data_IF_441146708423
#
_entry.id   IF_441146708423
#
_cell.length_a   1.000
_cell.length_b   1.000
_cell.length_c   1.000
_cell.angle_alpha   90.00
_cell.angle_beta   90.00
_cell.angle_gamma   90.00
#
_symmetry.space_group_name_H-M   'P 1'
#
loop_
_entity.id
_entity.type
_entity.pdbx_description
1 polymer ?
#
# COMPACT_ATOMS: atom_id res chain seq x y z
N UNK A 1 -4.65 22.03 57.59
CA UNK A 1 -5.01 21.57 58.90
C UNK A 1 -6.67 20.81 58.48
N UNK A 2 -6.88 19.90 59.49
CA UNK A 2 -7.90 18.73 59.05
C UNK A 2 -7.22 18.02 58.19
N UNK A 3 -7.28 16.79 58.25
CA UNK A 3 -7.84 15.65 58.79
C UNK A 3 -9.14 14.74 58.31
N UNK A 4 -9.39 13.50 58.24
CA UNK A 4 -8.99 12.55 59.74
C UNK A 4 -9.38 11.00 59.18
N UNK A 5 -8.59 10.26 59.27
CA UNK A 5 -8.87 8.66 59.77
C UNK A 5 -8.95 8.21 58.71
N UNK A 6 -8.96 6.39 58.24
CA UNK A 6 -7.56 5.39 59.01
C UNK A 6 -8.91 3.96 58.29
N UNK A 7 -7.84 2.76 58.37
CA UNK A 7 -7.86 1.56 58.10
C UNK A 7 -7.55 1.19 56.47
N UNK A 8 -7.46 0.23 56.53
CA UNK A 8 -6.10 -1.25 57.19
C UNK A 8 -6.89 -2.64 57.07
N UNK A 9 -5.76 -3.35 56.46
CA UNK A 9 -5.07 -4.82 55.85
C UNK A 9 -6.20 -5.02 54.61
N UNK A 10 -5.97 -5.85 53.33
CA UNK A 10 -5.12 -6.82 53.82
C UNK A 10 -5.07 -8.16 52.52
N UNK A 11 -3.53 -8.29 52.27
CA UNK A 11 -3.33 -9.75 51.35
C UNK A 11 -4.80 -10.50 50.64
N UNK A 12 -4.02 -10.57 49.06
CA UNK A 12 -4.02 -12.28 48.84
C UNK A 12 -3.27 -12.29 47.22
N UNK A 13 -2.40 -13.21 47.32
CA UNK A 13 -1.86 -13.56 45.96
C UNK A 13 -2.80 -14.47 45.33
N UNK A 14 -3.36 -14.53 44.21
CA UNK A 14 -3.53 -15.74 43.66
C UNK A 14 -3.13 -15.36 41.74
N UNK A 15 -1.89 -16.56 41.25
CA UNK A 15 -1.57 -16.55 40.17
C UNK A 15 -2.85 -17.73 39.39
N UNK A 16 -3.63 -17.07 38.51
CA UNK A 16 -3.93 -18.06 37.60
C UNK A 16 -2.96 -18.46 36.92
N UNK A 17 -2.64 -19.43 36.83
CA UNK A 17 -2.09 -20.25 35.79
C UNK A 17 -2.95 -20.90 34.73
N UNK A 18 -3.14 -21.03 33.41
CA UNK A 18 -4.13 -21.93 32.82
C UNK A 18 -3.10 -22.72 31.86
N UNK A 19 -2.62 -24.19 32.10
CA UNK A 19 -2.04 -24.92 31.29
C UNK A 19 -3.20 -25.70 30.08
N UNK A 20 -3.02 -24.94 28.97
CA UNK A 20 -3.76 -25.84 27.55
C UNK A 20 -3.05 -27.08 27.40
N UNK A 21 -3.70 -28.47 28.06
CA UNK A 21 -3.32 -30.04 27.54
C UNK A 21 -3.06 -29.87 26.11
N UNK A 22 -1.98 -30.54 25.37
CA UNK A 22 -2.06 -31.50 24.42
C UNK A 22 -2.77 -32.22 24.54
N UNK A 23 -3.74 -33.42 23.50
CA UNK A 23 -3.71 -34.20 23.85
C UNK A 23 -3.70 -35.19 22.47
N UNK A 24 -3.07 -35.71 21.46
CA UNK A 24 -2.72 -36.48 20.60
C UNK A 24 -3.69 -36.90 19.53
N UNK A 25 -3.71 -37.17 18.44
CA UNK A 25 -4.84 -37.81 17.27
C UNK A 25 -3.79 -39.04 16.68
N UNK A 26 -3.95 -39.97 17.23
CA UNK A 26 -3.09 -40.94 16.51
C UNK A 26 -3.93 -41.42 15.20
N UNK A 27 -2.80 -41.92 14.17
CA UNK A 27 -3.92 -42.71 12.80
C UNK A 27 -2.50 -43.47 12.54
N UNK A 28 -2.34 -44.83 12.93
CA UNK A 28 -1.53 -46.00 12.49
C UNK A 28 -1.69 -46.27 11.27
N UNK A 29 -1.26 -46.55 9.87
CA UNK A 29 -1.32 -47.66 9.27
C UNK A 29 0.00 -48.01 8.19
N UNK A 30 0.17 -49.59 8.34
CA UNK A 30 1.43 -49.77 8.40
C UNK A 30 1.83 -50.01 6.78
N UNK A 31 3.21 -50.32 6.80
CA UNK A 31 4.31 -50.99 5.61
C UNK A 31 4.03 -51.84 4.45
N UNK A 32 4.66 -51.81 3.66
CA UNK A 32 4.81 -52.22 2.41
C UNK A 32 5.94 -51.37 1.47
N UNK A 33 6.60 -51.37 0.16
CA UNK A 33 7.57 -52.08 0.73
C UNK A 33 8.66 -53.16 -0.02
N UNK A 34 9.04 -52.53 -0.80
CA UNK A 34 9.91 -53.60 -2.09
C UNK A 34 11.36 -52.97 -2.63
N UNK A 35 11.85 -53.44 -3.38
CA UNK A 35 13.35 -53.19 -3.78
C UNK A 35 13.28 -53.65 -5.15
N UNK A 36 14.51 -53.82 -5.76
CA UNK A 36 16.20 -53.20 -5.62
C UNK A 36 16.77 -52.36 -7.06
N UNK A 37 18.02 -52.56 -7.18
CA UNK A 37 18.73 -52.29 -8.29
C UNK A 37 18.48 -51.44 -9.69
N UNK A 38 19.18 -50.74 -10.32
CA UNK A 38 20.69 -50.79 -10.58
C UNK A 38 21.49 -49.67 -11.58
N UNK A 39 22.58 -49.76 -11.80
CA UNK A 39 23.76 -49.06 -12.88
C UNK A 39 23.29 -48.26 -13.90
N UNK A 40 24.33 -46.90 -13.55
CA UNK A 40 25.13 -46.33 -15.09
C UNK A 40 25.97 -47.32 -15.63
N UNK A 41 26.68 -46.78 -16.76
CA UNK A 41 27.16 -45.93 -16.77
C UNK A 41 27.50 -45.16 -18.87
N UNK A 42 28.18 -44.16 -18.42
CA UNK A 42 28.70 -43.63 -19.74
C UNK A 42 28.47 -43.00 -21.18
N UNK A 43 29.35 -41.90 -20.85
CA UNK A 43 29.37 -40.88 -21.73
C UNK A 43 30.57 -41.67 -22.94
N UNK A 44 31.18 -41.35 -24.43
CA UNK A 44 32.48 -40.36 -24.43
C UNK A 44 31.91 -39.72 -25.74
N UNK A 45 32.98 -38.33 -25.64
CA UNK A 45 33.19 -37.91 -27.40
C UNK A 45 32.77 -38.48 -28.64
N UNK A 46 33.17 -37.42 -29.66
CA UNK A 46 34.08 -35.84 -29.84
C UNK A 46 33.89 -35.70 -31.22
N UNK A 47 34.11 -34.67 -31.77
CA UNK A 47 34.92 -34.42 -33.35
C UNK A 47 34.20 -33.23 -34.05
N UNK A 48 34.87 -32.53 -35.11
CA UNK A 48 34.52 -31.42 -35.67
C UNK A 48 34.47 -30.98 -36.82
N UNK A 49 33.95 -29.85 -37.28
CA UNK A 49 34.51 -29.66 -38.77
C UNK A 49 33.57 -29.97 -39.82
N UNK A 50 32.97 -29.72 -41.17
CA UNK A 50 33.29 -28.35 -41.60
C UNK A 50 32.38 -27.78 -42.61
N UNK A 51 31.58 -26.59 -42.80
CA UNK A 51 30.34 -26.21 -43.65
C UNK A 51 30.24 -24.82 -44.05
N UNK A 52 30.74 -24.23 -44.96
CA UNK A 52 31.03 -23.00 -45.81
C UNK A 52 30.26 -21.76 -45.01
N UNK A 53 31.16 -20.74 -45.19
CA UNK A 53 30.84 -19.20 -44.92
C UNK A 53 30.21 -18.85 -46.05
N UNK A 54 29.62 -18.50 -46.60
CA UNK A 54 29.09 -17.33 -47.58
C UNK A 54 27.65 -16.28 -47.36
N UNK A 55 27.75 -15.15 -47.80
CA UNK A 55 26.59 -14.47 -47.68
C UNK A 55 26.27 -14.01 -46.36
N UNK A 56 26.92 -13.10 -46.02
CA UNK A 56 26.98 -12.00 -45.20
C UNK A 56 27.01 -10.36 -45.49
N UNK A 57 25.95 -10.31 -46.41
CA UNK A 57 25.00 -8.78 -46.67
C UNK A 57 23.66 -8.93 -46.50
N UNK A 58 22.98 -7.78 -47.00
CA UNK A 58 21.62 -7.56 -46.40
C UNK A 58 20.42 -8.27 -45.70
N UNK A 59 21.11 -8.32 -43.91
CA UNK A 59 19.98 -8.71 -43.17
C UNK A 59 20.18 -7.87 -42.48
N UNK A 60 20.23 -6.27 -42.10
CA UNK A 60 20.00 -5.35 -41.10
C UNK A 60 18.62 -4.63 -41.59
N UNK A 61 18.09 -3.89 -40.70
CA UNK A 61 16.89 -3.22 -40.72
C UNK A 61 15.96 -4.32 -41.26
N UNK A 62 15.18 -4.79 -40.66
CA UNK A 62 13.40 -4.63 -40.53
C UNK A 62 13.32 -5.86 -39.23
N UNK A 63 13.43 -5.60 -38.03
CA UNK A 63 13.29 -5.83 -36.90
C UNK A 63 11.72 -4.86 -36.47
N UNK A 64 10.83 -4.68 -36.88
CA UNK A 64 9.62 -3.70 -36.62
C UNK A 64 9.11 -4.45 -35.46
N UNK A 65 8.68 -3.67 -34.65
CA UNK A 65 8.61 -3.78 -33.19
C UNK A 65 7.07 -4.60 -33.45
N UNK A 66 6.78 -5.55 -32.99
CA UNK A 66 5.08 -6.04 -33.01
C UNK A 66 4.51 -5.33 -32.16
N UNK A 67 3.98 -4.40 -32.48
CA UNK A 67 2.77 -3.19 -31.58
C UNK A 67 2.13 -4.01 -31.44
N UNK A 68 1.35 -4.06 -29.70
CA UNK A 68 0.42 -4.55 -29.47
C UNK A 68 -0.97 -4.54 -29.98
N UNK A 69 -1.51 -6.23 -29.80
CA UNK A 69 -2.74 -5.84 -31.12
C UNK A 69 -3.86 -5.17 -30.20
N UNK A 70 -4.92 -4.49 -30.74
CA UNK A 70 -5.82 -3.16 -30.37
C UNK A 70 -6.53 -3.85 -29.22
N UNK A 71 -7.04 -5.24 -29.37
CA UNK A 71 -7.50 -6.03 -27.98
C UNK A 71 -6.12 -5.96 -26.40
N UNK A 72 -5.20 -5.97 -27.07
CA UNK A 72 -4.41 -5.85 -25.69
C UNK A 72 -4.59 -4.88 -24.99
N UNK A 73 -4.49 -3.02 -26.18
CA UNK A 73 -4.74 -1.96 -25.35
C UNK A 73 -5.85 -2.00 -24.82
N UNK A 74 -7.32 -2.58 -24.63
CA UNK A 74 -8.74 -2.51 -24.19
C UNK A 74 -8.31 -2.73 -22.72
N UNK A 75 -7.23 -2.91 -22.13
CA UNK A 75 -7.19 -3.97 -20.96
C UNK A 75 -6.01 -2.44 -19.93
N UNK A 76 -5.63 -1.61 -20.42
CA UNK A 76 -5.67 -0.47 -19.89
C UNK A 76 -6.34 0.34 -19.49
N UNK A 77 -6.09 0.57 -18.21
CA UNK A 77 -7.24 1.52 -17.56
C UNK A 77 -6.17 3.15 -16.91
N UNK A 78 -5.25 3.50 -17.92
CA UNK A 78 -4.78 4.42 -17.97
C UNK A 78 -5.12 5.56 -17.48
N UNK A 79 -4.96 6.44 -16.99
CA UNK A 79 -5.35 7.84 -16.74
C UNK A 79 -5.07 8.34 -18.43
N UNK A 80 -5.99 9.01 -18.53
CA UNK A 80 -6.38 10.12 -19.97
C UNK A 80 -6.04 11.21 -19.29
N UNK A 81 -5.84 11.91 -18.43
CA UNK A 81 -5.42 13.29 -18.36
C UNK A 81 -4.07 13.61 -18.60
N UNK A 82 -3.93 14.79 -18.79
CA UNK A 82 -2.65 15.44 -19.76
C UNK A 82 -1.56 15.31 -18.28
N UNK A 83 -0.42 14.96 -18.79
CA UNK A 83 0.93 15.04 -17.90
C UNK A 83 1.66 16.12 -17.96
N UNK A 84 0.95 17.10 -16.83
CA UNK A 84 1.09 18.32 -16.92
C UNK A 84 2.89 18.43 -16.60
N UNK A 85 4.02 18.60 -17.28
CA UNK A 85 5.58 18.78 -17.37
C UNK A 85 6.04 20.13 -16.34
N UNK A 86 5.04 21.15 -16.74
CA UNK A 86 5.94 22.31 -15.87
C UNK A 86 5.46 22.37 -14.42
N UNK A 87 4.10 21.84 -14.26
CA UNK A 87 3.82 21.38 -12.37
C UNK A 87 4.90 20.00 -12.34
N UNK A 88 4.87 19.39 -12.87
CA UNK A 88 6.05 17.95 -12.37
C UNK A 88 7.22 18.55 -12.23
N UNK A 89 7.73 19.66 -13.05
CA UNK A 89 9.14 20.28 -12.44
C UNK A 89 9.43 21.26 -11.45
N UNK A 90 7.73 21.99 -11.21
CA UNK A 90 7.78 22.80 -10.09
C UNK A 90 8.11 21.70 -9.05
N UNK A 91 6.90 20.54 -8.65
CA UNK A 91 7.14 19.83 -7.41
C UNK A 91 8.47 19.17 -7.18
N UNK A 92 9.13 18.86 -8.66
CA UNK A 92 10.50 18.07 -8.86
C UNK A 92 11.20 19.00 -7.92
N UNK A 93 11.08 20.02 -8.45
CA UNK A 93 12.20 21.21 -8.18
C UNK A 93 12.35 21.17 -6.53
N UNK A 94 10.79 21.08 -6.18
CA UNK A 94 10.97 20.73 -4.66
C UNK A 94 11.32 19.90 -4.10
N UNK A 95 11.87 19.03 -4.38
CA UNK A 95 12.37 17.82 -3.95
C UNK A 95 11.01 16.31 -4.32
N UNK A 96 10.20 16.32 -4.35
CA UNK A 96 9.27 15.45 -4.92
C UNK A 96 7.71 16.12 -5.29
N UNK A 97 7.60 14.57 -6.36
CA UNK A 97 6.18 15.08 -7.19
C UNK A 97 5.34 14.04 -6.27
N UNK A 98 4.25 14.15 -6.06
CA UNK A 98 3.37 13.44 -5.21
C UNK A 98 2.88 12.40 -6.81
N UNK A 99 1.94 11.46 -6.31
CA UNK A 99 1.87 10.07 -7.08
C UNK A 99 0.42 10.27 -7.95
N UNK A 100 0.58 10.11 -9.14
CA UNK A 100 -0.86 10.49 -9.55
C UNK A 100 -1.52 12.11 -9.89
N UNK A 101 -0.63 13.00 -9.39
CA UNK A 101 -1.17 13.89 -8.62
C UNK A 101 -2.23 15.17 -9.49
N UNK A 102 -2.33 14.75 -10.75
CA UNK A 102 -3.43 15.34 -11.65
C UNK A 102 -4.95 14.26 -11.68
N UNK A 103 -4.19 13.85 -11.71
CA UNK A 103 -5.26 12.57 -11.34
C UNK A 103 -6.13 12.34 -9.36
N UNK A 104 -5.79 13.05 -8.70
CA UNK A 104 -6.05 13.48 -7.53
C UNK A 104 -6.91 14.72 -7.43
N UNK A 105 -6.09 15.71 -8.00
CA UNK A 105 -6.75 16.73 -8.44
C UNK A 105 -7.87 16.90 -9.05
N UNK A 106 -8.45 15.82 -9.98
CA UNK A 106 -9.52 16.38 -10.79
C UNK A 106 -10.99 14.52 -10.03
N UNK A 107 -10.09 14.07 -8.86
CA UNK A 107 -11.00 13.21 -8.37
C UNK A 107 -11.73 14.28 -7.19
N UNK A 108 -11.30 15.09 -7.03
CA UNK A 108 -11.82 16.12 -5.99
C UNK A 108 -12.55 17.93 -6.31
N UNK A 109 -12.64 17.58 -7.93
CA UNK A 109 -13.26 18.86 -8.55
C UNK A 109 -14.75 18.29 -8.61
N UNK A 110 -15.34 18.97 -7.29
CA UNK A 110 -16.79 18.50 -7.26
C UNK A 110 -17.41 19.98 -7.07
N UNK A 111 -18.74 20.26 -7.20
CA UNK A 111 -19.39 21.35 -6.75
C UNK A 111 -19.17 21.41 -5.38
N UNK A 112 -19.35 21.88 -4.26
CA UNK A 112 -19.80 22.29 -2.91
C UNK A 112 -18.05 22.11 -2.24
N UNK A 113 -16.98 21.80 -3.00
CA UNK A 113 -15.90 21.02 -2.09
C UNK A 113 -15.14 22.12 -0.97
N UNK A 114 -15.66 21.46 0.04
CA UNK A 114 -15.32 23.11 1.41
C UNK A 114 -14.77 22.43 2.67
N UNK A 115 -14.38 21.24 2.80
CA UNK A 115 -13.86 20.17 3.73
C UNK A 115 -12.83 19.35 2.98
N UNK A 116 -11.92 19.47 3.72
CA UNK A 116 -10.90 18.30 2.74
C UNK A 116 -10.07 17.17 4.33
N UNK A 117 -9.75 16.21 4.32
CA UNK A 117 -9.23 15.01 5.03
C UNK A 117 -7.85 14.18 3.94
N UNK A 118 -6.72 14.73 4.22
CA UNK A 118 -5.75 13.43 3.93
C UNK A 118 -5.56 12.73 5.43
N UNK A 119 -5.48 11.26 4.86
CA UNK A 119 -5.49 10.30 5.93
C UNK A 119 -3.60 10.20 5.77
N UNK A 120 -3.12 10.48 5.00
CA UNK A 120 -1.74 10.16 4.59
C UNK A 120 -0.96 11.44 4.44
N UNK A 121 -0.58 12.16 5.31
CA UNK A 121 -0.21 13.59 5.19
C UNK A 121 0.87 13.55 4.69
N UNK A 122 1.60 13.06 4.67
CA UNK A 122 3.44 12.87 4.35
C UNK A 122 4.11 13.81 4.41
N UNK A 123 4.74 14.62 3.33
CA UNK A 123 5.34 16.09 3.49
C UNK A 123 4.14 16.78 2.76
N UNK A 124 2.63 16.82 3.30
CA UNK A 124 1.99 17.45 2.50
C UNK A 124 1.95 17.59 1.05
N UNK A 125 2.37 16.89 0.50
CA UNK A 125 2.35 16.86 -1.25
C UNK A 125 1.39 17.31 -2.11
N UNK A 126 0.16 15.92 -1.73
CA UNK A 126 -1.20 16.39 -2.37
C UNK A 126 -1.69 17.17 -1.45
N UNK A 127 -1.78 17.63 -0.24
CA UNK A 127 -2.64 18.48 0.43
C UNK A 127 -2.49 19.34 -0.14
N UNK A 128 -1.25 19.97 0.00
CA UNK A 128 -0.66 21.13 -0.74
C UNK A 128 -1.51 21.55 -1.95
N UNK A 129 -1.66 20.67 -2.92
CA UNK A 129 -2.37 20.80 -4.31
C UNK A 129 -3.79 21.44 -4.36
N UNK A 130 -4.41 20.59 -3.41
CA UNK A 130 -5.67 20.76 -2.97
C UNK A 130 -6.15 21.61 -2.55
N UNK A 131 -5.02 22.19 -1.80
CA UNK A 131 -5.65 23.36 -1.05
C UNK A 131 -5.28 24.60 -1.96
N UNK A 132 -4.27 23.97 -2.67
CA UNK A 132 -4.07 25.61 -4.12
C UNK A 132 -4.88 25.88 -5.23
N UNK A 133 -5.70 24.77 -5.16
CA UNK A 133 -6.43 24.13 -6.63
C UNK A 133 -8.21 24.70 -5.78
N UNK A 134 -8.27 24.21 -4.91
CA UNK A 134 -9.90 24.63 -4.11
C UNK A 134 -9.52 25.65 -3.61
N UNK A 135 -10.38 27.06 -3.69
CA UNK A 135 -9.76 28.26 -2.75
C UNK A 135 -11.08 28.53 -1.94
N UNK A 136 -12.06 27.77 -2.40
CA UNK A 136 -13.32 27.54 -1.84
C UNK A 136 -13.27 26.69 -0.42
N UNK A 137 -11.89 26.03 -0.25
CA UNK A 137 -11.65 25.55 1.18
C UNK A 137 -11.76 25.85 2.67
N UNK A 138 -12.41 25.68 3.05
CA UNK A 138 -12.59 26.38 4.34
C UNK A 138 -12.35 25.49 5.64
N UNK A 139 -12.18 24.72 5.34
CA UNK A 139 -11.80 23.14 6.74
C UNK A 139 -10.31 21.97 6.07
N UNK A 140 -9.62 21.85 6.70
CA UNK A 140 -8.65 21.18 6.36
C UNK A 140 -7.80 20.41 7.28
N UNK A 141 -8.03 19.01 7.16
CA UNK A 141 -7.04 18.15 8.26
C UNK A 141 -6.65 17.24 8.21
N UNK A 142 -5.18 17.20 8.30
CA UNK A 142 -3.99 16.04 8.16
C UNK A 142 -3.71 15.04 9.00
N UNK A 143 -3.84 14.36 8.79
CA UNK A 143 -2.97 12.92 9.87
C UNK A 143 -2.24 11.94 9.26
N UNK A 144 -1.03 12.09 9.51
CA UNK A 144 0.11 10.87 9.85
C UNK A 144 0.45 10.17 11.24
N UNK A 145 0.92 8.93 11.15
CA UNK A 145 1.74 8.19 12.06
C UNK A 145 2.59 8.56 12.45
N UNK A 146 3.73 9.02 11.41
CA UNK A 146 5.31 9.47 11.27
C UNK A 146 5.35 10.80 12.00
N UNK A 147 5.84 11.21 13.09
CA UNK A 147 6.10 12.31 13.73
C UNK A 147 7.03 13.40 12.66
N UNK A 148 7.85 13.22 12.55
CA UNK A 148 8.75 13.54 11.31
C UNK A 148 8.36 13.91 9.73
N UNK A 149 7.16 13.34 9.19
CA UNK A 149 6.42 13.61 7.97
C UNK A 149 5.12 14.75 9.00
N UNK A 150 4.51 14.77 9.95
CA UNK A 150 3.86 15.82 10.29
C UNK A 150 4.73 16.93 10.71
N UNK A 151 5.69 16.59 10.92
CA UNK A 151 6.65 18.56 11.43
C UNK A 151 6.89 19.15 9.84
N UNK A 152 7.04 18.12 8.82
CA UNK A 152 6.95 18.71 7.33
C UNK A 152 5.89 19.61 6.70
N UNK A 153 5.30 18.57 7.32
CA UNK A 153 3.90 18.80 6.48
C UNK A 153 3.18 20.41 7.38
N UNK A 154 3.72 20.13 8.32
CA UNK A 154 3.19 21.20 9.00
C UNK A 154 3.31 22.74 9.01
N UNK A 155 4.82 22.76 8.81
CA UNK A 155 5.74 23.92 8.48
C UNK A 155 5.12 24.10 7.12
N UNK A 156 5.18 23.04 6.09
CA UNK A 156 4.64 23.17 4.38
C UNK A 156 3.26 24.13 4.61
N UNK A 157 1.92 23.26 5.15
CA UNK A 157 0.84 24.06 5.36
C UNK A 157 1.05 25.68 6.18
N UNK A 158 1.55 25.75 7.18
CA UNK A 158 1.73 26.84 7.63
C UNK A 158 2.30 28.17 7.00
N UNK A 159 3.46 27.28 5.95
CA UNK A 159 3.89 28.55 4.81
C UNK A 159 2.99 28.95 3.81
N UNK A 160 1.94 27.90 3.22
CA UNK A 160 0.72 28.50 2.39
C UNK A 160 -0.39 29.18 3.08
N UNK A 161 -0.56 29.00 4.20
CA UNK A 161 -1.83 30.18 4.96
C UNK A 161 -1.07 31.44 5.00
N UNK A 162 0.49 31.65 5.30
CA UNK A 162 1.03 32.71 5.44
C UNK A 162 0.80 33.91 4.48
N UNK A 163 0.82 33.17 3.20
CA UNK A 163 0.59 34.08 2.09
C UNK A 163 -0.72 34.50 1.61
N UNK A 164 -1.15 34.97 2.36
CA UNK A 164 -2.16 35.79 2.35
C UNK A 164 -3.85 35.40 1.68
N UNK A 165 -3.62 34.62 0.86
CA UNK A 165 -4.35 34.23 -0.25
C UNK A 165 -5.54 33.36 0.45
N UNK A 166 -5.39 32.96 1.97
CA UNK A 166 -6.56 31.81 2.56
C UNK A 166 -6.51 32.00 4.08
N UNK A 167 -6.90 32.96 4.19
CA UNK A 167 -6.98 33.67 5.70
C UNK A 167 -8.15 33.05 6.62
N UNK A 168 -8.69 32.75 5.56
CA UNK A 168 -10.45 31.72 6.65
C UNK A 168 -10.37 30.10 6.11
N UNK A 169 -9.13 29.90 5.86
CA UNK A 169 -9.22 28.26 6.10
C UNK A 169 -8.98 27.93 7.42
N UNK A 170 -9.43 27.04 7.82
CA UNK A 170 -9.12 26.26 9.27
C UNK A 170 -8.11 25.27 9.07
N UNK A 171 -7.19 24.68 9.18
CA UNK A 171 -6.25 23.44 8.93
C UNK A 171 -5.79 23.52 10.39
N UNK A 172 -5.91 21.83 10.33
CA UNK A 172 -5.52 21.28 11.29
C UNK A 172 -4.65 19.83 11.28
N UNK A 173 -3.40 20.02 11.94
CA UNK A 173 -2.70 18.29 11.72
C UNK A 173 -2.65 17.91 12.68
N UNK A 174 -2.39 16.25 12.76
CA UNK A 174 -2.49 15.21 13.72
C UNK A 174 -1.57 13.90 13.68
N UNK A 175 -0.52 14.32 14.37
CA UNK A 175 0.07 12.81 14.99
C UNK A 175 -0.90 11.70 15.07
N UNK A 176 -1.55 11.00 14.48
CA UNK A 176 -2.44 9.98 14.46
C UNK A 176 -2.65 8.93 13.00
N UNK A 177 -2.36 8.09 13.24
CA UNK A 177 -2.62 6.87 12.61
C UNK A 177 -4.55 7.26 12.29
N UNK A 178 -4.42 6.84 10.66
CA UNK A 178 -5.77 7.26 9.63
C UNK A 178 -6.92 6.25 10.49
N UNK A 179 -7.08 5.64 10.92
CA UNK A 179 -7.87 4.66 11.78
C UNK A 179 -8.61 5.27 13.00
N UNK A 180 -8.25 6.95 13.48
CA UNK A 180 -8.70 7.67 14.12
C UNK A 180 -9.41 8.33 13.54
N UNK A 181 -9.86 8.84 12.11
CA UNK A 181 -10.70 9.69 11.64
C UNK A 181 -11.79 10.68 12.20
N UNK A 182 -12.33 9.15 12.87
CA UNK A 182 -13.89 9.98 13.57
C UNK A 182 -13.67 10.45 14.81
N UNK A 183 -12.62 10.07 15.30
CA UNK A 183 -12.54 10.73 16.78
C UNK A 183 -11.35 11.89 16.70
N UNK A 184 -10.23 12.13 15.27
CA UNK A 184 -10.36 13.45 15.31
C UNK A 184 -11.16 14.58 14.60
N UNK A 185 -11.96 14.26 13.86
CA UNK A 185 -13.05 14.85 13.28
C UNK A 185 -13.97 14.94 14.50
N UNK A 186 -14.04 14.19 15.12
CA UNK A 186 -14.86 14.51 16.30
C UNK A 186 -14.59 15.39 17.27
N UNK A 187 -12.92 15.55 17.59
CA UNK A 187 -12.76 16.54 18.35
C UNK A 187 -12.26 18.23 18.14
N UNK A 188 -12.48 17.97 16.60
CA UNK A 188 -12.31 19.52 15.81
C UNK A 188 -13.88 19.91 16.38
N UNK A 189 -14.95 19.28 15.81
CA UNK A 189 -16.03 19.86 15.89
C UNK A 189 -17.22 18.60 15.74
N UNK A 190 -18.16 17.96 16.63
CA UNK A 190 -19.11 17.66 16.55
C UNK A 190 -20.23 17.44 14.92
N UNK A 191 -20.04 18.72 14.67
CA UNK A 191 -21.01 18.69 13.41
C UNK A 191 -20.41 18.19 11.87
N UNK A 192 -19.13 18.42 12.46
CA UNK A 192 -18.64 17.33 11.32
C UNK A 192 -19.07 16.47 10.79
N UNK A 193 -19.38 15.42 12.08
CA UNK A 193 -19.00 14.07 11.95
C UNK A 193 -20.69 13.82 11.61
N UNK A 194 -21.74 14.77 11.58
CA UNK A 194 -23.14 14.79 11.61
C UNK A 194 -23.58 15.20 9.61
N UNK A 195 -22.47 16.32 9.59
CA UNK A 195 -22.58 16.81 8.14
C UNK A 195 -21.68 15.78 7.00
N UNK A 196 -20.49 15.12 7.16
CA UNK A 196 -19.57 14.44 6.72
C UNK A 196 -18.72 15.73 6.40
N UNK A 197 -17.48 15.00 5.76
CA UNK A 197 -16.80 16.21 4.63
C UNK A 197 -17.23 15.49 3.44
N UNK A 198 -16.48 16.48 2.89
CA UNK A 198 -16.06 16.55 0.82
C UNK A 198 -15.57 15.99 0.43
N UNK A 199 -14.19 15.72 1.21
CA UNK A 199 -13.38 14.95 0.39
C UNK A 199 -12.68 14.03 1.07
N UNK A 200 -12.41 12.58 0.90
CA UNK A 200 -11.36 12.00 2.10
C UNK A 200 -10.40 11.24 1.06
N UNK A 201 -8.79 11.48 1.48
CA UNK A 201 -7.56 11.05 0.61
C UNK A 201 -7.06 9.89 1.19
N UNK A 202 -6.49 9.18 0.20
CA UNK A 202 -5.57 8.03 1.31
C UNK A 202 -4.30 7.44 0.18
N UNK A 203 -2.88 8.08 0.23
CA UNK A 203 -2.10 7.83 -0.51
C UNK A 203 -1.40 6.62 0.49
N UNK A 204 -1.46 5.41 0.39
CA UNK A 204 -1.31 4.09 1.32
C UNK A 204 0.40 3.80 0.40
N UNK A 205 1.03 3.06 1.80
CA UNK A 205 2.56 2.48 1.55
C UNK A 205 3.72 3.15 2.25
N UNK A 206 4.32 3.51 1.90
CA UNK A 206 5.60 4.02 2.78
C UNK A 206 5.77 5.67 1.89
N UNK A 207 6.51 6.43 2.79
CA UNK A 207 6.80 7.89 2.30
C UNK A 207 8.17 7.83 2.13
N UNK A 208 8.80 8.53 1.43
CA UNK A 208 9.94 8.92 0.89
C UNK A 208 11.47 8.82 1.82
N UNK A 209 10.72 9.79 2.81
CA UNK A 209 11.14 10.05 4.07
C UNK A 209 11.27 8.29 4.58
N UNK A 210 10.60 7.80 4.89
CA UNK A 210 10.72 6.19 5.50
C UNK A 210 11.47 5.27 5.29
N UNK A 211 11.88 5.56 3.61
CA UNK A 211 12.86 4.55 2.51
C UNK A 211 14.32 5.57 2.80
N UNK A 212 14.28 6.58 2.61
CA UNK A 212 15.94 7.86 2.33
C UNK A 212 16.33 7.65 4.01
N UNK A 213 15.87 7.65 5.13
CA UNK A 213 16.36 7.55 6.08
C UNK A 213 16.57 5.90 6.63
N UNK A 214 18.07 5.29 6.36
CA UNK A 214 18.49 3.75 6.48
C UNK A 214 18.00 3.36 8.03
N UNK A 215 17.91 4.41 8.97
CA UNK A 215 18.13 4.14 10.43
C UNK A 215 16.43 3.23 10.87
N UNK A 216 15.60 3.85 9.82
CA UNK A 216 14.08 3.29 9.92
C UNK A 216 13.91 1.75 9.36
N UNK A 217 14.55 1.15 8.83
CA UNK A 217 14.55 -0.18 8.58
C UNK A 217 14.09 -0.71 6.95
N UNK A 218 13.49 0.15 6.24
CA UNK A 218 12.40 0.30 5.24
C UNK A 218 13.42 0.05 3.81
N UNK A 219 14.20 0.07 3.70
CA UNK A 219 15.54 0.31 2.74
C UNK A 219 15.98 -1.10 2.23
N UNK A 220 15.43 -1.67 0.98
CA UNK A 220 16.02 -3.05 0.77
C UNK A 220 17.45 -2.74 0.11
N UNK A 221 17.84 -1.72 0.13
CA UNK A 221 19.20 -1.21 -0.57
C UNK A 221 20.50 -0.38 0.27
N UNK A 222 19.85 0.15 1.32
CA UNK A 222 20.34 1.13 2.62
C UNK A 222 20.45 0.13 4.10
N UNK A 223 21.18 -0.12 4.40
CA UNK A 223 21.69 -0.65 5.75
C UNK A 223 21.09 -0.04 6.90
N UNK A 224 20.97 -0.75 7.83
CA UNK A 224 20.13 -0.90 8.97
C UNK A 224 19.22 -1.06 9.90
N UNK A 225 18.65 -0.97 11.36
CA UNK A 225 18.10 -2.11 12.35
C UNK A 225 17.00 -2.53 11.47
N UNK A 226 17.04 -4.00 11.41
CA UNK A 226 15.25 -4.29 11.52
C UNK A 226 14.19 -3.71 12.42
N UNK A 227 13.61 -2.54 12.44
CA UNK A 227 12.58 -1.49 12.32
C UNK A 227 11.01 -1.64 11.73
N UNK A 228 11.26 -0.78 10.53
CA UNK A 228 10.15 -1.43 10.15
C UNK A 228 8.74 -0.82 10.58
N UNK A 229 8.89 0.06 12.07
CA UNK A 229 7.38 1.02 12.40
C UNK A 229 7.72 2.24 11.52
N UNK A 230 6.28 2.61 11.27
CA UNK A 230 5.79 3.63 10.73
C UNK A 230 5.73 4.55 11.79
N UNK A 231 5.45 4.33 12.88
CA UNK A 231 5.05 5.27 14.46
C UNK A 231 5.99 4.48 15.14
N UNK A 232 7.12 5.49 15.42
CA UNK A 232 8.52 5.13 16.30
C UNK A 232 7.96 4.51 17.93
N UNK A 233 6.58 5.06 18.27
CA UNK A 233 6.55 4.07 19.37
C UNK A 233 5.85 3.08 19.77
N UNK A 234 5.64 2.73 18.30
CA UNK A 234 5.03 0.65 18.40
C UNK A 234 5.81 0.10 19.12
N UNK A 235 5.98 -0.95 19.79
CA UNK A 235 6.47 -1.72 20.43
C UNK A 235 7.16 -3.23 19.47
N UNK A 236 6.33 -3.37 18.31
CA UNK A 236 6.78 -4.69 17.65
C UNK A 236 7.62 -4.35 16.67
N UNK A 237 8.98 -4.37 15.80
CA UNK A 237 9.81 -4.62 15.18
C UNK A 237 9.83 -5.87 14.40
N UNK A 238 10.62 -5.88 12.97
CA UNK A 238 10.75 -6.77 12.35
C UNK A 238 12.14 -7.23 12.92
N UNK A 239 12.52 -6.76 13.57
CA UNK A 239 13.54 -7.97 14.61
C UNK A 239 12.72 -9.06 15.21
N UNK A 240 11.81 -8.40 15.84
CA UNK A 240 11.13 -9.15 17.27
C UNK A 240 9.91 -10.28 16.17
N UNK A 241 9.74 -9.84 14.97
CA UNK A 241 9.21 -11.07 13.85
C UNK A 241 10.53 -11.90 13.90
N UNK A 242 11.17 -11.35 13.15
CA UNK A 242 11.79 -12.38 12.75
C UNK A 242 12.51 -12.93 13.61
N UNK A 243 12.60 -13.01 14.73
CA UNK A 243 14.04 -13.72 15.66
C UNK A 243 12.49 -14.28 16.76
N UNK A 244 11.73 -13.69 17.32
CA UNK A 244 10.51 -14.24 18.21
C UNK A 244 9.26 -15.14 17.87
N UNK A 245 8.70 -14.69 16.99
CA UNK A 245 7.13 -14.99 16.53
C UNK A 245 7.63 -16.52 16.19
N UNK A 246 6.46 -17.39 16.17
CA UNK A 246 6.33 -18.95 16.08
C UNK A 246 6.36 -19.09 14.35
N UNK A 247 7.65 -20.27 14.11
CA UNK A 247 7.81 -20.41 12.87
C UNK A 247 6.37 -20.48 11.45
N UNK A 248 5.30 -21.04 11.88
CA UNK A 248 4.00 -20.60 11.63
C UNK A 248 3.80 -19.46 10.84
N UNK A 249 3.85 -18.58 12.26
CA UNK A 249 3.07 -17.19 11.85
C UNK A 249 4.55 -16.34 10.55
N UNK A 250 5.82 -16.66 10.87
CA UNK A 250 7.03 -15.98 9.72
C UNK A 250 6.52 -16.39 8.37
N UNK A 251 6.46 -18.10 8.10
CA UNK A 251 5.67 -18.63 7.19
C UNK A 251 4.46 -18.22 6.84
N UNK A 252 3.17 -17.55 7.49
CA UNK A 252 1.97 -17.21 6.96
C UNK A 252 2.33 -15.40 6.21
N UNK A 253 3.01 -14.85 7.27
CA UNK A 253 3.32 -13.58 6.61
C UNK A 253 4.19 -13.14 5.45
N UNK A 254 5.06 -14.00 5.23
CA UNK A 254 5.59 -14.46 3.70
C UNK A 254 4.69 -14.52 2.70
N UNK A 255 4.29 -15.98 3.05
CA UNK A 255 3.03 -16.09 2.19
C UNK A 255 1.89 -15.22 1.88
N UNK A 256 1.24 -14.74 3.16
CA UNK A 256 -0.15 -13.94 2.76
C UNK A 256 0.53 -12.52 2.33
N UNK A 257 1.42 -11.84 3.54
CA UNK A 257 1.54 -10.61 3.13
C UNK A 257 2.36 -10.31 2.08
N UNK A 258 3.27 -10.84 1.94
CA UNK A 258 4.86 -11.46 0.69
C UNK A 258 4.01 -11.82 -0.27
N UNK A 259 3.21 -12.39 -0.53
CA UNK A 259 2.88 -13.18 -2.16
C UNK A 259 3.69 -13.71 -2.38
N UNK A 260 4.73 -14.49 -1.82
CA UNK A 260 6.14 -15.16 -2.07
C UNK A 260 5.93 -16.42 -2.27
N UNK A 261 5.93 -17.11 -3.20
CA UNK A 261 6.40 -18.47 -3.63
C UNK A 261 6.65 -19.45 -2.82
N UNK A 262 8.09 -18.81 -2.57
CA UNK A 262 9.35 -19.34 -1.79
C UNK A 262 9.11 -19.25 -0.57
N UNK A 263 8.36 -18.80 0.39
CA UNK A 263 8.06 -18.70 1.70
C UNK A 263 8.45 -19.34 2.46
N UNK A 264 8.09 -20.92 2.13
CA UNK A 264 8.39 -21.65 3.39
C UNK A 264 10.19 -22.36 3.22
N UNK A 265 11.08 -22.34 2.21
CA UNK A 265 12.36 -21.94 2.48
C UNK A 265 12.98 -20.94 2.89
N UNK A 266 12.41 -20.06 2.37
CA UNK A 266 13.02 -18.66 2.94
C UNK A 266 12.10 -18.47 4.83
N UNK A 267 11.28 -19.31 5.26
CA UNK A 267 10.85 -19.42 6.37
C UNK A 267 11.92 -20.13 7.27
N UNK A 268 12.63 -21.76 6.53
CA UNK A 268 13.48 -22.89 6.92
C UNK A 268 14.75 -21.32 7.13
N UNK A 269 15.20 -20.71 6.56
CA UNK A 269 16.15 -19.92 6.16
C UNK A 269 16.76 -19.19 7.56
N UNK A 270 15.59 -18.61 7.45
CA UNK A 270 15.35 -17.25 8.55
C UNK A 270 15.17 -18.79 10.46
N UNK A 271 14.52 -19.63 10.35
CA UNK A 271 14.99 -20.73 11.33
C UNK A 271 16.05 -20.83 11.49
N UNK A 272 16.85 -21.01 10.79
CA UNK A 272 18.71 -21.75 10.58
C UNK A 272 19.46 -20.37 10.79
N UNK A 273 19.16 -18.76 10.60
CA UNK A 273 20.14 -17.69 11.12
C UNK A 273 19.49 -18.02 12.43
N UNK A 274 18.24 -18.33 13.07
CA UNK A 274 17.33 -17.80 14.12
C UNK A 274 18.71 -18.36 15.08
N UNK A 275 19.05 -20.14 14.82
CA UNK A 275 19.74 -21.14 15.66
C UNK A 275 21.46 -20.42 15.71
N UNK A 276 21.87 -19.24 15.13
CA UNK A 276 22.96 -18.70 14.75
C UNK A 276 23.67 -17.30 15.44
N UNK A 277 22.35 -16.83 16.01
CA UNK A 277 22.39 -15.32 16.71
C UNK A 277 21.11 -14.61 16.27
N UNK A 278 20.36 -15.09 15.18
CA UNK A 278 19.37 -13.75 14.58
C UNK A 278 19.36 -13.40 13.32
N UNK A 279 18.65 -12.33 12.99
CA UNK A 279 19.13 -11.01 12.11
C UNK A 279 18.77 -10.28 12.63
N UNK A 280 19.29 -9.04 12.80
CA UNK A 280 19.38 -7.71 13.15
C UNK A 280 19.62 -6.68 12.15
N UNK A 281 20.02 -6.95 11.02
CA UNK A 281 20.01 -5.90 9.80
C UNK A 281 19.77 -5.66 8.46
N UNK A 282 18.90 -5.25 8.05
CA UNK A 282 18.49 -5.23 6.99
C UNK A 282 19.50 -5.63 6.10
N UNK A 283 20.50 -5.45 5.93
CA UNK A 283 21.87 -6.15 4.83
C UNK A 283 21.78 -7.77 4.97
N UNK A 284 21.64 -8.12 6.96
CA UNK A 284 21.63 -9.94 6.94
C UNK A 284 20.38 -10.65 6.32
N UNK A 285 18.81 -9.83 6.22
CA UNK A 285 18.44 -10.12 6.15
C UNK A 285 17.95 -10.30 4.30
N UNK A 286 18.48 -9.14 3.59
CA UNK A 286 18.57 -9.14 2.46
C UNK A 286 19.98 -10.04 1.71
N UNK A 287 21.00 -10.42 2.96
CA UNK A 287 22.04 -11.69 2.10
C UNK A 287 21.42 -12.62 2.36
N UNK A 288 20.31 -13.14 3.41
CA UNK A 288 19.98 -14.34 3.47
C UNK A 288 18.98 -14.56 2.37
N UNK A 289 18.06 -13.26 1.73
CA UNK A 289 17.32 -13.44 0.93
C UNK A 289 18.17 -13.76 -0.82
N UNK A 290 19.34 -13.14 -0.62
CA UNK A 290 20.18 -13.40 -1.85
C UNK A 290 20.71 -14.82 -1.91
N UNK A 291 20.97 -15.19 -0.88
CA UNK A 291 21.57 -16.75 -0.75
C UNK A 291 21.17 -17.77 -1.56
N UNK A 292 19.67 -17.31 -1.06
CA UNK A 292 17.79 -18.24 -1.10
C UNK A 292 17.47 -18.27 -2.45
N UNK A 293 17.73 -16.69 -3.25
CA UNK A 293 17.03 -16.85 -4.51
C UNK A 293 17.90 -16.96 -5.51
N UNK A 294 19.40 -17.23 -5.47
CA UNK A 294 20.34 -17.74 -6.48
C UNK A 294 20.27 -18.65 -7.40
N UNK A 295 19.35 -19.37 -7.45
CA UNK A 295 18.41 -20.46 -8.06
C UNK A 295 17.50 -19.98 -8.69
N UNK A 296 16.77 -19.23 -8.95
CA UNK A 296 15.73 -18.68 -9.25
C UNK A 296 15.13 -17.82 -10.73
N UNK A 297 16.06 -17.15 -10.63
CA UNK A 297 15.71 -15.74 -11.36
C UNK A 297 16.92 -14.31 -11.60
N UNK A 298 18.50 -15.05 -11.95
CA UNK A 298 19.06 -14.19 -11.68
C UNK A 298 19.15 -12.49 -10.90
N UNK A 299 19.94 -11.65 -11.24
CA UNK A 299 20.05 -10.16 -10.73
C UNK A 299 18.65 -9.92 -10.53
N UNK A 300 18.10 -10.35 -11.05
CA UNK A 300 16.59 -9.09 -10.19
C UNK A 300 15.51 -10.38 -9.86
N UNK A 301 16.05 -10.95 -9.69
CA UNK A 301 14.98 -12.36 -9.22
C UNK A 301 14.91 -12.20 -7.61
N UNK A 302 16.48 -11.58 -6.80
CA UNK A 302 16.35 -11.27 -5.47
C UNK A 302 15.96 -10.23 -5.18
N UNK A 303 15.86 -9.12 -6.07
CA UNK A 303 15.17 -8.00 -5.63
C UNK A 303 13.92 -7.98 -5.47
N UNK A 304 12.87 -8.40 -6.08
CA UNK A 304 11.56 -9.13 -6.39
C UNK A 304 11.62 -9.92 -5.01
N UNK A 305 11.86 -10.94 -4.55
CA UNK A 305 12.09 -11.74 -3.20
C UNK A 305 11.94 -10.56 -2.26
N UNK A 306 13.27 -9.75 -2.51
CA UNK A 306 13.61 -9.00 -0.78
C UNK A 306 12.47 -7.74 -0.39
N UNK A 307 11.76 -7.15 -1.86
CA UNK A 307 10.88 -6.43 -2.08
C UNK A 307 9.64 -6.97 -1.36
N UNK A 308 8.98 -8.61 -1.56
CA UNK A 308 8.16 -9.03 -0.86
C UNK A 308 8.31 -9.13 0.67
N UNK A 309 9.27 -9.64 1.02
CA UNK A 309 9.83 -10.14 2.19
C UNK A 309 9.53 -9.00 2.97
N UNK A 310 10.56 -8.03 2.95
CA UNK A 310 10.07 -6.35 3.20
C UNK A 310 8.93 -5.93 3.66
N UNK A 311 8.11 -6.00 2.40
CA UNK A 311 6.40 -5.70 2.84
C UNK A 311 5.45 -6.76 3.37
N UNK A 312 6.16 -8.22 3.71
CA UNK A 312 5.62 -8.86 4.55
C UNK A 312 5.43 -8.64 5.85
N UNK A 313 6.99 -7.46 6.17
CA UNK A 313 6.83 -7.77 7.31
C UNK A 313 6.64 -6.06 7.91
N UNK A 314 6.62 -5.33 6.61
CA UNK A 314 5.89 -3.84 6.98
C UNK A 314 4.84 -4.17 7.30
N UNK A 315 3.95 -4.71 6.60
CA UNK A 315 2.42 -5.26 6.37
C UNK A 315 2.28 -5.43 8.20
N UNK A 316 3.07 -6.33 8.70
CA UNK A 316 3.16 -7.46 10.32
C UNK A 316 3.44 -6.14 11.13
N UNK A 317 4.47 -5.31 11.03
CA UNK A 317 4.58 -4.80 12.30
C UNK A 317 4.12 -3.58 12.26
N UNK A 318 3.56 -2.86 11.15
CA UNK A 318 2.01 -1.68 10.92
C UNK A 318 0.55 -2.27 11.21
N UNK A 319 0.05 -3.46 11.07
CA UNK A 319 -1.09 -3.81 10.98
C UNK A 319 -1.72 -3.44 9.89
N UNK A 320 -0.79 -3.20 8.88
CA UNK A 320 -1.31 -2.59 7.59
C UNK A 320 -3.23 -2.44 6.77
N UNK A 321 -3.05 -3.76 6.71
CA UNK A 321 -4.37 -4.43 6.07
C UNK A 321 -5.77 -4.20 6.97
N UNK A 322 -5.57 -4.76 8.33
CA UNK A 322 -6.51 -4.72 9.16
C UNK A 322 -6.97 -3.21 9.38
N UNK A 323 -5.97 -2.82 9.42
CA UNK A 323 -6.26 -0.79 9.92
C UNK A 323 -6.81 -0.17 8.95
N UNK A 324 -6.38 -0.66 7.42
CA UNK A 324 -6.80 0.26 6.22
C UNK A 324 -8.02 -0.46 6.27
N UNK A 325 -8.55 -1.67 6.59
CA UNK A 325 -10.16 -2.24 5.81
C UNK A 325 -11.13 -1.53 6.84
N UNK A 326 -10.93 -1.36 8.34
CA UNK A 326 -11.07 -0.51 9.76
C UNK A 326 -11.40 0.86 9.18
N UNK A 327 -10.23 1.18 8.38
CA UNK A 327 -10.76 2.93 8.13
C UNK A 327 -10.95 3.46 6.68
N UNK A 328 -11.07 2.52 5.90
CA UNK A 328 -12.16 2.69 4.86
C UNK A 328 -13.59 2.48 5.33
N UNK A 329 -14.24 1.71 5.50
CA UNK A 329 -15.44 2.18 6.41
C UNK A 329 -15.66 3.39 7.32
N UNK A 330 -14.78 3.72 8.27
CA UNK A 330 -14.99 5.00 9.01
C UNK A 330 -14.81 6.14 8.06
N UNK A 331 -13.83 6.04 6.72
CA UNK A 331 -14.13 7.44 5.88
C UNK A 331 -15.21 7.28 5.05
N UNK A 332 -16.18 6.15 4.20
CA UNK A 332 -17.06 6.41 4.07
C UNK A 332 -18.22 6.66 5.36
N UNK A 333 -18.21 6.28 6.11
CA UNK A 333 -19.09 6.70 7.24
C UNK A 333 -18.66 8.09 7.19
N UNK A 334 -17.65 8.98 6.88
CA UNK A 334 -17.76 10.47 7.93
C UNK A 334 -17.64 11.08 6.02
N UNK A 335 -18.19 10.54 4.71
CA UNK A 335 -18.82 10.91 3.94
C UNK A 335 -19.97 11.99 3.95
N UNK A 336 -20.02 13.33 3.50
CA UNK A 336 -20.99 14.26 3.08
C UNK A 336 -21.35 13.61 1.66
N UNK A 337 -22.80 14.03 1.62
CA UNK A 337 -23.86 13.29 0.48
C UNK A 337 -22.92 14.12 -0.55
N UNK A 338 -22.88 13.10 -2.06
CA UNK A 338 -21.99 13.65 -3.07
C UNK A 338 -20.48 13.91 -2.09
N UNK A 339 -19.78 13.64 -1.36
CA UNK A 339 -18.44 13.57 -1.38
C UNK A 339 -17.41 12.21 -1.75
N UNK A 340 -16.42 12.59 -1.78
CA UNK A 340 -15.74 11.46 -2.75
C UNK A 340 -14.62 11.29 -1.40
N UNK A 341 -13.92 9.83 -1.55
CA UNK A 341 -12.91 9.09 -1.10
C UNK A 341 -12.32 8.51 -2.39
N UNK A 342 -10.69 9.18 -2.44
CA UNK A 342 -9.74 8.58 -3.23
C UNK A 342 -8.31 7.87 -2.55
N UNK A 343 -8.18 6.59 -2.98
CA UNK A 343 -7.54 6.20 -2.43
C UNK A 343 -6.34 5.65 -3.59
N UNK A 344 -4.80 5.80 -3.40
CA UNK A 344 -3.37 5.42 -4.20
C UNK A 344 -3.20 3.75 -3.38
N UNK A 345 -3.16 2.51 -3.91
CA UNK A 345 -2.42 1.63 -3.47
C UNK A 345 -1.41 1.17 -3.88
N UNK A 346 -0.40 0.37 -3.88
CA UNK A 346 0.69 0.69 -4.31
C UNK A 346 1.18 -1.04 -4.57
N UNK A 347 -0.21 -1.73 -3.69
CA UNK A 347 0.72 -3.51 -3.82
C UNK A 347 -0.90 -4.10 -4.30
N UNK A 348 -0.91 -5.27 -4.68
CA UNK A 348 -2.12 -6.13 -4.57
C UNK A 348 -2.81 -6.26 -3.42
N UNK A 349 -2.64 -6.33 -2.20
CA UNK A 349 -3.19 -6.45 -0.87
C UNK A 349 -4.06 -5.58 -1.05
N UNK A 350 -3.23 -3.84 -0.49
CA UNK A 350 -4.18 -2.87 -0.91
C UNK A 350 -5.63 -3.32 -1.81
N UNK A 351 -4.79 -3.32 -2.59
CA UNK A 351 -6.07 -2.87 -4.11
C UNK A 351 -7.11 -3.60 -3.95
N UNK A 352 -7.31 -4.93 -3.28
CA UNK A 352 -8.04 -6.04 -3.03
C UNK A 352 -9.12 -5.76 -1.64
N UNK A 353 -8.57 -4.96 -0.97
CA UNK A 353 -9.10 -4.47 0.34
C UNK A 353 -10.17 -3.17 -0.46
N UNK A 354 -9.57 -2.62 -0.79
CA UNK A 354 -9.90 -0.96 -1.25
C UNK A 354 -11.11 -1.56 -2.42
N UNK A 355 -10.84 -2.09 -3.45
CA UNK A 355 -12.07 -3.10 -4.01
C UNK A 355 -12.96 -3.36 -3.36
N UNK A 356 -12.65 -4.59 -2.48
CA UNK A 356 -13.85 -5.16 -1.55
C UNK A 356 -14.42 -3.99 -0.79
N UNK A 357 -13.98 -4.05 -0.22
CA UNK A 357 -14.94 -2.75 0.89
C UNK A 357 -15.61 -1.47 0.21
N UNK A 358 -15.01 -1.22 -0.75
CA UNK A 358 -15.77 -0.38 -1.64
C UNK A 358 -17.27 -1.17 -2.48
N UNK A 359 -17.03 -1.98 -3.43
CA UNK A 359 -18.27 -3.29 -3.52
C UNK A 359 -19.13 -3.12 -1.96
N UNK A 360 -18.47 -3.46 -1.00
CA UNK A 360 -19.46 -3.75 0.23
C UNK A 360 -20.23 -2.43 0.61
N UNK A 361 -19.65 -1.07 0.83
CA UNK A 361 -20.20 -0.51 1.48
C UNK A 361 -20.91 0.51 0.18
N UNK A 362 -21.18 0.26 -0.75
CA UNK A 362 -22.23 0.56 -1.59
C UNK A 362 -23.64 -0.36 -2.00
N UNK A 363 -23.93 -1.42 -1.01
CA UNK A 363 -25.19 -2.10 -1.06
C UNK A 363 -25.68 -2.33 -2.08
N UNK A 364 -24.92 -3.19 -3.37
CA UNK A 364 -25.78 -3.76 -4.80
C UNK A 364 -26.60 -4.22 -4.05
N UNK A 365 -28.19 -3.88 -5.36
CA UNK A 365 -29.36 -4.68 -5.07
C UNK A 365 -29.65 -5.54 -6.10
N UNK A 366 -29.00 -7.12 -6.21
CA UNK A 366 -29.31 -8.03 -7.23
C UNK A 366 -28.36 -9.10 -6.50
N UNK A 367 -28.66 -10.10 -6.80
CA UNK A 367 -28.30 -11.81 -6.88
C UNK A 367 -26.72 -11.76 -7.04
N UNK A 368 -25.99 -12.14 -6.33
CA UNK A 368 -24.32 -12.29 -6.73
C UNK A 368 -23.52 -13.42 -7.43
N UNK A 369 -24.31 -13.41 -8.87
CA UNK A 369 -23.86 -14.46 -9.90
C UNK A 369 -22.99 -14.08 -10.61
N UNK A 370 -21.70 -14.37 -10.78
CA UNK A 370 -20.42 -13.59 -11.59
C UNK A 370 -20.92 -13.01 -12.40
N UNK A 371 -19.93 -12.02 -12.55
CA UNK A 371 -20.19 -10.87 -13.63
C UNK A 371 -20.87 -9.42 -14.19
N UNK A 372 -22.29 -10.05 -13.28
CA UNK A 372 -23.12 -9.38 -13.66
C UNK A 372 -23.21 -7.82 -12.90
N UNK A 373 -22.60 -6.97 -13.42
CA UNK A 373 -22.32 -5.73 -13.31
C UNK A 373 -23.03 -5.10 -13.93
N UNK A 374 -24.43 -3.93 -13.42
CA UNK A 374 -24.90 -2.72 -14.21
C UNK A 374 -24.30 -1.92 -14.62
N UNK A 375 -23.40 -1.97 -15.23
CA UNK A 375 -22.49 -0.77 -16.19
C UNK A 375 -23.44 -0.42 -16.72
N UNK A 376 -23.96 1.22 -16.51
CA UNK A 376 -24.79 2.32 -16.99
C UNK A 376 -23.23 2.61 -18.09
N UNK A 377 -23.29 2.56 -19.15
CA UNK A 377 -23.02 3.41 -20.37
C UNK A 377 -24.09 4.99 -20.37
N UNK A 378 -23.05 6.13 -19.91
CA UNK A 378 -23.92 7.32 -20.54
C UNK A 378 -23.93 7.25 -21.86
N UNK A 379 -24.70 7.75 -22.14
CA UNK A 379 -24.51 8.48 -23.33
C UNK A 379 -24.75 9.73 -23.13
N UNK A 380 -24.67 10.69 -24.31
CA UNK A 380 -24.02 11.90 -24.13
C UNK A 380 -25.13 12.91 -23.06
N UNK A 381 -24.63 13.40 -22.01
CA UNK A 381 -24.87 14.80 -21.28
C UNK A 381 -24.41 15.26 -20.42
N UNK A 382 -22.91 15.87 -20.21
CA UNK A 382 -22.47 16.40 -19.22
C UNK A 382 -20.88 16.72 -19.78
N UNK A 383 -20.87 17.94 -18.86
CA UNK A 383 -19.34 19.12 -18.87
C UNK A 383 -18.00 18.71 -18.69
N UNK A 384 -17.45 18.62 -20.25
CA UNK A 384 -15.86 17.65 -19.89
C UNK A 384 -14.72 17.40 -18.93
N UNK A 385 -15.13 18.06 -18.46
CA UNK A 385 -14.63 18.23 -17.16
C UNK A 385 -14.83 17.16 -15.87
N UNK A 386 -15.10 15.76 -16.66
CA UNK A 386 -15.14 14.93 -16.00
C UNK A 386 -14.33 13.49 -16.18
N UNK A 387 -13.50 13.14 -15.50
CA UNK A 387 -12.66 12.08 -15.27
C UNK A 387 -13.18 10.96 -16.27
N UNK A 388 -12.51 10.60 -17.37
CA UNK A 388 -13.43 9.38 -18.47
C UNK A 388 -13.45 7.93 -18.01
N UNK A 389 -13.74 7.94 -16.90
CA UNK A 389 -14.85 7.26 -15.81
C UNK A 389 -15.62 5.86 -16.94
N UNK A 390 -15.57 5.89 -17.78
CA UNK A 390 -16.26 4.82 -18.96
C UNK A 390 -16.80 3.85 -18.24
N UNK A 391 -16.64 3.35 -17.01
CA UNK A 391 -16.93 2.54 -16.43
C UNK A 391 -17.33 2.87 -14.47
N UNK A 392 -18.34 3.08 -14.35
CA UNK A 392 -18.88 3.11 -12.96
C UNK A 392 -19.15 2.19 -12.35
N UNK A 393 -19.87 2.01 -11.15
CA UNK A 393 -20.48 0.84 -10.30
C UNK A 393 -21.82 1.90 -9.36
N UNK A 394 -23.06 1.93 -9.66
CA UNK A 394 -23.76 2.20 -8.78
C UNK A 394 -24.42 1.30 -7.66
N UNK A 395 -24.53 1.91 -6.73
CA UNK A 395 -25.31 0.96 -5.50
C UNK A 395 -26.22 1.82 -4.82
N UNK A 396 -26.97 1.17 -3.92
CA UNK A 396 -28.09 2.24 -2.98
C UNK A 396 -27.32 3.46 -1.74
N UNK A 397 -26.22 3.60 -1.55
CA UNK A 397 -25.49 3.96 -0.56
C UNK A 397 -24.51 5.07 -1.19
N UNK A 398 -23.92 4.60 -2.34
CA UNK A 398 -22.71 5.00 -2.91
C UNK A 398 -22.30 5.13 -4.22
N UNK A 399 -21.54 5.46 -5.17
CA UNK A 399 -21.02 4.96 -6.83
C UNK A 399 -19.63 5.01 -6.35
N UNK A 400 -18.79 3.32 -6.74
CA UNK A 400 -17.67 3.75 -7.55
C UNK A 400 -17.70 4.37 -8.87
N UNK A 401 -16.67 5.38 -8.83
CA UNK A 401 -16.45 6.35 -9.54
C UNK A 401 -15.50 5.24 -10.72
N UNK A 402 -14.79 4.63 -9.97
CA UNK A 402 -13.19 4.14 -10.90
C UNK A 402 -13.59 2.09 -10.71
N UNK A 403 -14.45 1.91 -11.46
CA UNK A 403 -14.65 0.17 -11.73
C UNK A 403 -13.67 -0.52 -12.30
N UNK A 404 -12.61 -0.08 -12.47
CA UNK A 404 -11.44 -0.37 -12.64
C UNK A 404 -10.40 0.68 -12.43
N UNK A 405 -9.14 0.47 -11.65
CA UNK A 405 -8.32 1.51 -10.86
C UNK A 405 -7.61 2.59 -12.07
N UNK A 406 -7.42 3.39 -11.84
CA UNK A 406 -6.43 4.69 -12.44
C UNK A 406 -5.35 4.33 -12.30
N UNK A 407 -4.53 4.08 -13.42
CA UNK A 407 -2.85 3.96 -13.21
C UNK A 407 -2.56 5.14 -13.99
N UNK A 408 -1.04 5.24 -13.85
CA UNK A 408 -0.07 6.23 -13.85
C UNK A 408 -0.17 6.46 -15.57
N UNK A 409 0.40 7.63 -16.08
CA UNK A 409 0.43 7.54 -17.66
C UNK A 409 1.51 7.07 -17.96
N UNK A 410 2.59 6.61 -18.99
CA UNK A 410 3.84 6.00 -19.51
C UNK A 410 5.00 7.30 -19.27
N UNK A 411 4.36 8.77 -18.90
CA UNK A 411 5.50 9.62 -18.78
C UNK A 411 5.85 9.51 -17.52
N UNK A 412 4.77 10.12 -16.71
CA UNK A 412 4.76 9.79 -15.04
C UNK A 412 5.54 8.22 -14.67
N UNK A 413 5.51 7.64 -15.39
CA UNK A 413 6.26 6.50 -14.82
C UNK A 413 8.12 6.07 -15.46
N UNK A 414 8.17 6.90 -16.13
CA UNK A 414 9.82 7.15 -16.71
C UNK A 414 10.14 7.94 -15.75
N UNK A 415 9.87 8.85 -15.54
CA UNK A 415 10.08 10.32 -14.69
C UNK A 415 10.18 10.19 -12.95
N UNK A 416 9.16 9.57 -12.56
CA UNK A 416 8.87 8.98 -11.09
C UNK A 416 8.36 7.49 -11.01
N UNK A 417 9.81 7.16 -10.34
CA UNK A 417 9.82 5.58 -10.60
C UNK A 417 8.93 4.92 -9.07
N UNK A 418 8.47 5.72 -8.24
CA UNK A 418 7.85 5.09 -7.56
C UNK A 418 5.93 4.95 -7.35
N UNK A 419 5.73 5.79 -8.82
CA UNK A 419 4.35 5.92 -9.11
C UNK A 419 4.07 4.33 -10.15
N UNK A 420 4.80 3.74 -10.19
CA UNK A 420 5.06 2.55 -11.15
C UNK A 420 3.84 1.45 -11.00
N UNK A 421 3.55 1.21 -9.63
CA UNK A 421 2.82 0.33 -9.13
C UNK A 421 1.27 0.80 -8.50
N UNK A 422 1.30 1.98 -8.88
CA UNK A 422 0.37 2.71 -8.28
C UNK A 422 -1.24 2.40 -8.93
N UNK A 423 -2.38 2.62 -7.92
CA UNK A 423 -3.81 2.01 -8.53
C UNK A 423 -4.29 3.26 -7.99
N UNK A 424 -5.02 3.89 -8.06
CA UNK A 424 -6.37 5.15 -7.96
C UNK A 424 -7.71 4.63 -7.52
N UNK A 425 -7.86 4.86 -6.97
CA UNK A 425 -10.03 4.42 -6.80
C UNK A 425 -10.48 5.56 -5.85
N UNK A 426 -11.59 5.50 -6.55
CA UNK A 426 -12.23 6.63 -6.15
C UNK A 426 -13.82 6.16 -5.93
N UNK A 427 -14.62 6.81 -4.85
CA UNK A 427 -15.69 6.29 -4.34
C UNK A 427 -16.62 7.41 -4.58
N UNK A 428 -17.66 7.64 -4.46
CA UNK A 428 -18.71 9.05 -4.03
C UNK A 428 -19.73 8.37 -3.17
N UNK A 429 -20.35 8.98 -2.32
CA UNK A 429 -21.23 8.91 -1.13
C UNK A 429 -22.57 9.33 -2.13
N UNK A 430 -23.79 8.99 -1.51
CA UNK A 430 -25.15 9.48 -2.24
C UNK A 430 -25.61 10.17 -0.87
#
# INVERSE_FOLDING_TARGET
>A
MAGTRVCLHGAAFLHHHETHLFLPCLRLHTSGGFQLRRSVPASPSAERRHGNLKAASEKSVLSLSRLPSPEYLKRRTRSGVEFDLDLYRRYAAAGHVPVMFCEVLEAFRIPGFRSFVDCTLGAAGHSSAIIEDHKELELFVGLDMDPLAHDRAHTRIEALLRDGCRKELKAYTHVKNFKYIKTVLGSIDENILRKGVDGIFMDLGISSMQIDHSERGFSVLGDGPLDMRMDPQATLTADDILNSWPEAEVGRILRDYGEESNWWFLKEKIMKARKKGGLHSTRELVDLVRKTSAKSGGRQGWIKTATRVFQALRIAVNDELQTLQNALYACFDCLSSGGRLAVISFHSLEDRIVKKTFLDVIEIEGEADGEGYTSQKNDEFGTEAQIQLKQRVVGRTGTILTKRPLTPSEDEEKLNSRCRSAKLRVIQKH
#
